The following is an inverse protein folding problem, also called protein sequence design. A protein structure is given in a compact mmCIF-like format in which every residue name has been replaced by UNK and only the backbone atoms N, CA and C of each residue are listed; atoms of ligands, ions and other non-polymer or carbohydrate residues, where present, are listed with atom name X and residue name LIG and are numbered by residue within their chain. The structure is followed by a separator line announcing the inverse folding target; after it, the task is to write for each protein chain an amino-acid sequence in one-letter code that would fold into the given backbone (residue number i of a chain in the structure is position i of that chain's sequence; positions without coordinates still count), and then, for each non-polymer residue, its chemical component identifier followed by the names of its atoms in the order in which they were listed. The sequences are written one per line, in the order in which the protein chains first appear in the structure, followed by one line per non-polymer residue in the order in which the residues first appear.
data_IF_703769223512
#
_entry.id   IF_703769223512
#
_cell.length_a   1.000
_cell.length_b   1.000
_cell.length_c   1.000
_cell.angle_alpha   90.00
_cell.angle_beta   90.00
_cell.angle_gamma   90.00
#
_symmetry.space_group_name_H-M   'P 1'
#
loop_
_entity.id
_entity.type
_entity.pdbx_description
1 polymer ?
#
# COMPACT_ATOMS: atom_id res chain seq x y z
N UNK A 1 -46.03 7.14 73.73
CA UNK A 1 -44.77 7.32 73.22
C UNK A 1 -44.23 6.57 72.42
N UNK A 2 -44.58 7.55 71.06
CA UNK A 2 -44.24 6.32 69.59
C UNK A 2 -43.02 6.96 69.21
N UNK A 3 -41.81 6.00 69.15
CA UNK A 3 -40.21 6.13 68.17
C UNK A 3 -40.19 6.51 67.08
N UNK A 4 -39.89 6.98 66.29
CA UNK A 4 -39.71 7.37 65.34
C UNK A 4 -38.58 6.62 64.89
N UNK A 5 -38.04 5.80 64.19
CA UNK A 5 -36.91 5.00 63.50
C UNK A 5 -36.51 5.92 62.24
N UNK A 6 -35.52 6.55 61.74
CA UNK A 6 -35.06 7.34 60.96
C UNK A 6 -33.74 6.36 60.16
N UNK A 7 -34.32 5.51 59.12
CA UNK A 7 -33.56 5.19 58.13
C UNK A 7 -32.79 6.13 57.31
N UNK A 8 -31.29 5.82 57.40
CA UNK A 8 -30.23 6.31 56.77
C UNK A 8 -30.34 5.26 55.58
N UNK A 9 -30.37 5.92 54.60
CA UNK A 9 -30.05 5.29 53.07
C UNK A 9 -28.23 5.78 52.66
N UNK A 10 -27.65 4.84 52.92
CA UNK A 10 -25.94 5.06 52.33
C UNK A 10 -26.45 4.92 51.08
N UNK A 11 -25.99 5.76 50.36
CA UNK A 11 -25.83 5.81 48.77
C UNK A 11 -24.30 5.33 48.39
N UNK A 12 -24.07 4.28 47.67
CA UNK A 12 -23.06 3.51 47.39
C UNK A 12 -22.37 4.25 46.07
N UNK A 13 -22.08 4.91 45.90
CA UNK A 13 -21.21 5.89 44.92
C UNK A 13 -20.16 5.16 44.05
N UNK A 14 -20.50 3.54 43.40
CA UNK A 14 -19.15 2.84 42.36
C UNK A 14 -18.58 4.03 41.78
N UNK A 15 -17.69 4.40 41.32
CA UNK A 15 -16.66 5.01 40.65
C UNK A 15 -16.00 3.91 40.25
N UNK A 16 -16.41 4.10 38.90
CA UNK A 16 -15.79 3.19 37.70
C UNK A 16 -14.43 3.82 36.83
N UNK A 17 -13.52 3.15 37.40
CA UNK A 17 -12.15 3.76 36.53
C UNK A 17 -12.29 3.71 35.16
N UNK A 18 -12.51 5.19 34.38
CA UNK A 18 -12.41 5.14 32.84
C UNK A 18 -10.95 4.79 32.59
N UNK A 19 -10.58 3.38 32.16
CA UNK A 19 -9.03 3.42 31.93
C UNK A 19 -9.44 3.87 30.17
N UNK A 20 -8.70 5.17 29.99
CA UNK A 20 -8.11 5.46 29.40
C UNK A 20 -7.26 4.34 28.58
N UNK A 21 -7.79 3.77 27.14
CA UNK A 21 -7.05 3.40 26.40
C UNK A 21 -5.49 4.24 25.81
N UNK A 22 -4.68 4.08 26.14
CA UNK A 22 -3.54 4.82 25.51
C UNK A 22 -3.68 4.53 23.96
N UNK A 23 -3.71 5.63 23.05
CA UNK A 23 -3.47 5.47 21.70
C UNK A 23 -2.38 4.88 21.53
N UNK A 24 -1.56 3.93 20.36
CA UNK A 24 -0.13 3.97 20.24
C UNK A 24 0.24 5.46 20.14
N UNK A 25 1.64 5.52 20.64
CA UNK A 25 2.14 6.48 19.82
C UNK A 25 2.60 6.42 18.00
N UNK A 26 2.05 7.69 17.69
CA UNK A 26 2.27 7.78 16.15
C UNK A 26 3.96 7.35 15.97
N UNK A 27 4.28 6.08 15.96
CA UNK A 27 6.06 6.07 15.21
C UNK A 27 5.52 6.68 14.16
N UNK A 28 6.80 7.43 13.71
CA UNK A 28 6.98 7.66 12.19
C UNK A 28 6.86 6.49 11.29
N UNK A 29 6.46 6.36 10.01
CA UNK A 29 6.53 5.14 9.39
C UNK A 29 7.60 4.55 9.29
N UNK A 30 7.94 3.45 9.35
CA UNK A 30 9.03 2.48 9.05
C UNK A 30 8.90 2.06 7.69
N UNK A 31 9.98 2.32 6.75
CA UNK A 31 9.74 1.39 5.74
C UNK A 31 11.07 0.32 5.26
N UNK A 32 10.42 -0.72 4.71
CA UNK A 32 10.96 -1.53 4.14
C UNK A 32 11.39 -1.91 2.58
N UNK A 33 12.38 -2.31 1.99
CA UNK A 33 12.46 -2.67 0.30
C UNK A 33 10.87 -3.58 0.12
N UNK A 34 10.47 -3.34 -0.97
CA UNK A 34 9.55 -4.36 -1.31
C UNK A 34 9.70 -5.74 -1.48
N UNK A 35 10.95 -6.08 -2.21
CA UNK A 35 11.28 -7.56 -2.31
C UNK A 35 12.01 -8.29 -1.51
N UNK A 36 11.80 -9.29 -0.56
CA UNK A 36 12.32 -9.67 0.48
C UNK A 36 12.74 -11.41 -0.02
N UNK A 37 14.04 -11.60 0.73
CA UNK A 37 14.72 -12.87 0.58
C UNK A 37 15.43 -13.32 -0.96
N UNK A 38 15.54 -11.91 -1.60
CA UNK A 38 15.75 -12.63 -3.11
C UNK A 38 16.55 -11.62 -3.63
N UNK A 39 17.16 -11.82 -4.54
CA UNK A 39 18.13 -10.77 -5.56
C UNK A 39 17.34 -10.19 -6.44
N UNK A 40 17.79 -9.05 -6.75
CA UNK A 40 16.70 -7.93 -7.12
C UNK A 40 17.04 -6.85 -7.94
N UNK A 41 16.95 -6.44 -9.09
CA UNK A 41 17.79 -5.22 -9.86
C UNK A 41 16.49 -4.03 -10.51
N UNK A 42 16.60 -2.94 -10.47
CA UNK A 42 15.61 -1.70 -11.01
C UNK A 42 16.64 -0.72 -11.85
N UNK A 43 15.52 -0.32 -12.70
CA UNK A 43 16.15 0.86 -13.40
C UNK A 43 15.23 2.31 -12.75
N UNK A 44 16.05 3.66 -12.94
CA UNK A 44 15.56 4.48 -12.60
C UNK A 44 14.60 5.03 -13.40
N UNK A 45 14.39 4.34 -14.33
CA UNK A 45 13.49 4.73 -16.08
C UNK A 45 12.46 4.15 -16.20
N UNK A 46 10.81 4.36 -15.95
CA UNK A 46 10.20 3.65 -16.75
C UNK A 46 9.33 3.81 -17.53
N UNK A 47 8.99 3.32 -18.95
CA UNK A 47 8.55 3.80 -20.38
C UNK A 47 7.69 5.20 -20.61
N UNK A 48 6.51 4.29 -19.75
CA UNK A 48 5.03 5.39 -20.01
C UNK A 48 4.96 6.40 -18.85
N UNK A 49 5.61 6.25 -17.78
CA UNK A 49 5.02 7.26 -16.51
C UNK A 49 5.86 6.74 -15.37
N UNK A 50 6.07 8.03 -14.18
CA UNK A 50 6.80 7.45 -13.00
C UNK A 50 6.19 6.56 -12.32
N UNK A 51 7.25 5.52 -12.78
CA UNK A 51 7.18 3.78 -11.92
C UNK A 51 8.38 3.64 -11.92
N UNK A 52 8.87 2.08 -11.28
CA UNK A 52 10.25 1.38 -11.22
C UNK A 52 9.49 -0.13 -11.30
N UNK A 53 10.18 -0.56 -12.41
CA UNK A 53 10.20 -2.58 -12.63
C UNK A 53 11.21 -2.73 -11.53
N UNK A 54 11.13 -3.45 -10.91
CA UNK A 54 12.02 -4.07 -10.06
C UNK A 54 11.87 -5.55 -10.34
N UNK A 55 12.91 -6.01 -11.51
CA UNK A 55 13.36 -7.43 -11.80
C UNK A 55 13.63 -8.24 -10.44
N UNK A 56 13.22 -9.19 -10.12
CA UNK A 56 13.33 -10.29 -9.37
C UNK A 56 12.90 -11.77 -10.05
N UNK A 57 13.34 -13.10 -9.36
CA UNK A 57 13.26 -14.22 -9.66
C UNK A 57 11.67 -14.56 -9.59
N UNK A 58 10.85 -14.93 -10.10
CA UNK A 58 9.38 -15.53 -9.84
C UNK A 58 9.60 -16.54 -9.12
N UNK A 59 8.99 -16.28 -7.94
CA UNK A 59 8.36 -17.16 -6.96
C UNK A 59 9.02 -16.15 -5.47
N UNK A 60 9.92 -15.29 -5.93
CA UNK A 60 10.24 -14.22 -4.75
C UNK A 60 9.12 -13.34 -3.93
N UNK A 61 9.72 -13.29 -2.62
CA UNK A 61 8.39 -12.05 -1.83
C UNK A 61 8.19 -10.67 -1.75
N UNK A 62 7.36 -10.70 -2.51
CA UNK A 62 6.41 -9.09 -2.51
C UNK A 62 6.19 -8.56 -1.31
N UNK A 63 6.37 -7.70 -0.76
CA UNK A 63 5.88 -7.22 1.19
C UNK A 63 5.56 -5.54 0.90
N UNK A 64 4.78 -5.44 2.15
CA UNK A 64 4.57 -4.32 2.55
C UNK A 64 5.70 -3.37 2.53
N UNK A 65 5.69 -2.27 1.87
CA UNK A 65 6.93 -1.06 2.02
C UNK A 65 6.43 -0.17 3.17
N UNK A 66 5.20 -0.31 3.84
CA UNK A 66 5.03 0.41 5.29
C UNK A 66 4.03 -0.07 5.64
N UNK A 67 3.36 0.39 6.92
CA UNK A 67 2.37 -0.46 7.55
C UNK A 67 0.87 0.57 6.97
N UNK A 68 -0.52 0.08 6.89
CA UNK A 68 -1.41 0.54 6.37
C UNK A 68 -2.23 -0.07 6.33
N UNK A 69 -3.39 0.03 5.31
CA UNK A 69 -4.40 -0.85 5.00
C UNK A 69 -4.35 -1.12 2.94
N UNK A 70 -5.06 -2.31 2.84
CA UNK A 70 -4.69 -3.19 1.48
C UNK A 70 -6.48 -2.47 0.75
N UNK A 71 -5.78 -1.09 -0.18
CA UNK A 71 -6.52 -0.10 -0.87
C UNK A 71 -7.85 -0.98 -1.88
N UNK A 72 -6.83 -1.98 -2.37
CA UNK A 72 -7.23 -2.57 -3.85
C UNK A 72 -6.37 -4.09 -4.05
N UNK A 73 -7.05 -4.92 -4.52
CA UNK A 73 -6.31 -6.02 -4.91
C UNK A 73 -7.33 -6.67 -6.28
N UNK A 74 -6.32 -7.28 -7.15
CA UNK A 74 -6.93 -8.16 -8.05
C UNK A 74 -6.77 -9.54 -7.56
N UNK A 75 -7.04 -10.87 -7.59
CA UNK A 75 -6.45 -12.26 -7.38
C UNK A 75 -6.61 -13.18 -8.70
N UNK A 76 -7.16 -12.60 -10.00
CA UNK A 76 -7.42 -13.29 -11.27
C UNK A 76 -6.91 -12.31 -12.41
N UNK A 77 -5.79 -13.19 -13.08
CA UNK A 77 -5.57 -12.30 -14.42
C UNK A 77 -6.39 -12.29 -15.65
N UNK A 78 -7.20 -11.23 -15.62
CA UNK A 78 -7.68 -11.33 -16.63
C UNK A 78 -7.72 -10.54 -18.04
N UNK A 79 -5.84 -10.03 -18.10
CA UNK A 79 -5.77 -9.79 -19.64
C UNK A 79 -5.29 -9.92 -20.85
N UNK A 80 -6.02 -9.85 -21.52
CA UNK A 80 -6.15 -10.53 -22.83
C UNK A 80 -5.37 -9.64 -23.76
N UNK A 81 -4.28 -10.43 -24.47
CA UNK A 81 -3.26 -10.14 -25.61
C UNK A 81 -4.24 -9.92 -26.53
N UNK A 82 -5.62 -10.20 -26.80
CA UNK A 82 -5.91 -9.99 -28.60
C UNK A 82 -7.10 -8.73 -28.30
N UNK A 83 -7.55 -8.80 -27.27
CA UNK A 83 -8.07 -7.34 -26.41
C UNK A 83 -7.46 -6.24 -25.36
N UNK A 84 -6.24 -6.15 -25.47
CA UNK A 84 -5.80 -5.24 -24.18
C UNK A 84 -6.83 -3.64 -24.01
N UNK A 85 -6.25 -3.87 -22.46
CA UNK A 85 -7.32 -2.75 -22.21
C UNK A 85 -6.01 -2.56 -21.08
N UNK A 86 -5.87 -0.68 -20.86
CA UNK A 86 -4.96 -0.37 -19.88
C UNK A 86 -5.50 -0.77 -18.41
N UNK A 87 -6.62 -1.35 -18.00
CA UNK A 87 -7.19 -1.81 -17.06
C UNK A 87 -6.82 -2.84 -16.12
N UNK A 88 -6.62 -3.91 -17.66
CA UNK A 88 -6.30 -5.31 -17.22
C UNK A 88 -4.37 -5.68 -17.41
N UNK A 89 -3.73 -4.71 -18.00
CA UNK A 89 -2.38 -4.59 -18.10
C UNK A 89 -1.77 -5.31 -17.30
N UNK A 90 -1.84 -4.54 -15.55
CA UNK A 90 -1.39 -5.01 -14.76
C UNK A 90 -1.28 -6.73 -14.34
N UNK A 91 -2.78 -6.91 -14.10
CA UNK A 91 -2.52 -8.57 -14.11
C UNK A 91 -2.93 -8.79 -12.89
N UNK A 92 -2.46 -10.06 -12.02
CA UNK A 92 -2.28 -9.70 -10.65
C UNK A 92 -1.72 -9.18 -9.47
N UNK A 93 -2.58 -8.05 -9.04
CA UNK A 93 -1.79 -6.68 -8.44
C UNK A 93 -2.56 -6.69 -6.76
N UNK A 94 -1.66 -6.06 -6.04
CA UNK A 94 -2.07 -5.39 -4.77
C UNK A 94 -1.55 -3.88 -4.62
N UNK A 95 -2.48 -2.89 -3.97
CA UNK A 95 -2.15 -1.79 -3.30
C UNK A 95 -2.24 -1.44 -2.01
N UNK A 96 -1.63 -0.46 -1.84
CA UNK A 96 -1.34 -0.78 0.19
C UNK A 96 -1.68 1.00 0.42
N UNK A 97 -2.45 1.48 1.15
CA UNK A 97 -2.73 3.08 1.58
C UNK A 97 -1.82 2.73 2.89
N UNK A 98 -0.62 3.41 2.80
CA UNK A 98 0.16 3.55 4.03
C UNK A 98 -0.30 5.02 4.83
N UNK A 99 -0.21 4.66 6.27
CA UNK A 99 -0.39 5.54 7.26
C UNK A 99 0.30 6.96 7.29
N UNK A 100 1.14 7.28 6.05
CA UNK A 100 1.74 7.78 5.76
C UNK A 100 0.69 8.93 4.44
N UNK A 101 -0.21 8.59 4.42
CA UNK A 101 -1.29 8.68 3.55
C UNK A 101 -0.82 8.43 1.55
N UNK A 102 0.05 7.87 1.54
CA UNK A 102 0.05 7.35 -0.06
C UNK A 102 -0.47 6.20 -0.32
N UNK A 103 0.17 6.03 -1.48
CA UNK A 103 -0.94 4.83 -2.14
C UNK A 103 0.42 3.83 -2.84
N UNK A 104 0.77 3.03 -2.02
CA UNK A 104 1.86 2.16 -3.11
C UNK A 104 1.25 0.94 -3.67
N UNK A 105 1.49 0.90 -4.84
CA UNK A 105 0.96 -0.05 -6.23
C UNK A 105 1.98 -1.09 -6.89
N UNK A 106 1.77 -2.33 -6.64
CA UNK A 106 2.27 -3.35 -7.38
C UNK A 106 1.65 -4.68 -8.01
N UNK A 107 2.25 -4.75 -9.06
CA UNK A 107 1.49 -5.67 -10.16
C UNK A 107 2.62 -6.95 -10.93
N UNK A 108 2.21 -7.38 -11.68
CA UNK A 108 2.34 -8.49 -12.42
C UNK A 108 2.63 -9.53 -11.17
N UNK A 109 1.97 -9.95 -10.04
CA UNK A 109 2.04 -10.79 -9.02
C UNK A 109 2.09 -12.35 -9.87
N UNK A 110 2.44 -13.64 -9.45
CA UNK A 110 1.92 -14.41 -9.39
C UNK A 110 0.46 -14.94 -8.91
N UNK A 111 0.62 -14.47 -7.80
CA UNK A 111 -0.48 -14.63 -6.61
C UNK A 111 -0.74 -13.82 -5.25
N UNK A 112 -1.65 -13.07 -5.15
CA UNK A 112 -1.98 -12.36 -3.16
C UNK A 112 -1.14 -13.60 -2.48
N UNK A 113 -0.94 -13.09 -1.46
CA UNK A 113 -0.86 -14.02 -0.07
C UNK A 113 -2.24 -14.25 0.42
N UNK A 114 -2.02 -15.50 1.22
CA UNK A 114 -3.18 -15.27 1.97
C UNK A 114 -3.44 -14.84 3.31
N UNK A 115 -5.02 -14.66 3.53
CA UNK A 115 -5.19 -13.54 4.42
C UNK A 115 -4.98 -12.02 3.88
N UNK A 116 -4.81 -11.56 3.01
CA UNK A 116 -4.88 -10.39 2.51
C UNK A 116 -5.87 -10.29 1.41
N UNK A 117 -6.69 -8.97 1.87
CA UNK A 117 -7.81 -8.75 1.00
C UNK A 117 -7.91 -7.01 1.01
N UNK A 118 -9.16 -6.68 0.60
CA UNK A 118 -9.38 -5.18 0.59
C UNK A 118 -9.43 -4.78 2.28
N UNK A 119 -9.41 -3.95 2.78
CA UNK A 119 -9.56 -3.43 4.00
C UNK A 119 -9.19 -3.96 5.39
N UNK A 120 -7.80 -5.45 5.26
CA UNK A 120 -7.38 -5.38 5.92
C UNK A 120 -5.61 -4.71 6.03
N UNK A 121 -5.35 -4.37 7.71
CA UNK A 121 -4.38 -3.85 7.99
C UNK A 121 -3.74 -4.74 7.82
N UNK A 122 -2.28 -4.32 7.80
CA UNK A 122 -0.54 -5.05 7.59
C UNK A 122 0.33 -3.80 7.72
N UNK A 123 1.35 -4.33 8.55
CA UNK A 123 2.63 -4.07 9.46
C UNK A 123 3.84 -4.03 7.71
N UNK A 124 4.43 -2.64 7.98
CA UNK A 124 6.10 -3.02 7.01
C UNK A 124 6.71 -4.41 7.38
N UNK A 125 6.64 -4.96 6.14
CA UNK A 125 7.22 -6.22 5.88
C UNK A 125 6.37 -7.28 5.40
N UNK A 126 5.40 -7.28 6.04
CA UNK A 126 3.90 -8.34 5.31
C UNK A 126 3.95 -8.77 4.62
N UNK A 127 4.00 -10.30 4.10
CA UNK A 127 3.88 -10.86 2.35
C UNK A 127 2.82 -10.45 2.22
N UNK A 128 2.70 -9.44 0.75
CA UNK A 128 1.32 -9.18 0.30
C UNK A 128 1.17 -9.40 -0.92
N UNK A 129 2.37 -11.22 -1.40
CA UNK A 129 2.14 -11.60 -2.95
C UNK A 129 3.79 -12.02 -2.88
N UNK A 130 3.72 -12.68 -4.48
CA UNK A 130 4.54 -13.36 -4.50
C UNK A 130 4.75 -12.61 -6.54
N UNK A 131 6.13 -12.98 -6.68
CA UNK A 131 6.44 -12.08 -8.20
C UNK A 131 6.22 -13.16 -8.76
N UNK A 132 5.66 -12.72 -10.07
CA UNK A 132 4.91 -13.50 -10.80
C UNK A 132 5.51 -12.41 -12.71
N UNK A 133 4.59 -12.56 -13.57
CA UNK A 133 4.83 -12.20 -14.47
C UNK A 133 3.31 -12.36 -15.13
N UNK A 134 2.06 -12.03 -14.59
CA UNK A 134 0.61 -11.92 -15.12
C UNK A 134 0.65 -10.50 -16.04
N UNK A 135 -0.78 -10.27 -16.39
CA UNK A 135 -0.75 -9.48 -17.52
C UNK A 135 -0.19 -9.38 -18.51
N UNK A 136 0.63 -7.97 -18.79
CA UNK A 136 1.30 -7.77 -19.97
C UNK A 136 2.70 -8.07 -20.23
N UNK A 137 3.05 -8.23 -18.68
CA UNK A 137 4.32 -9.11 -18.14
C UNK A 137 4.43 -10.14 -18.88
N UNK A 138 3.76 -11.26 -18.83
CA UNK A 138 3.67 -12.42 -19.69
C UNK A 138 4.59 -12.47 -21.12
N UNK A 139 5.72 -13.75 -20.94
CA UNK A 139 7.15 -13.57 -20.92
C UNK A 139 8.02 -12.86 -21.62
N UNK A 140 8.20 -11.85 -20.30
CA UNK A 140 8.95 -11.11 -20.42
C UNK A 140 9.84 -11.49 -18.94
N UNK A 141 10.96 -10.58 -18.27
CA UNK A 141 11.55 -11.12 -17.11
C UNK A 141 10.67 -10.76 -16.39
N UNK A 142 10.79 -11.67 -15.23
CA UNK A 142 9.50 -11.60 -13.65
C UNK A 142 9.71 -10.56 -13.22
N UNK A 143 8.84 -9.58 -12.82
CA UNK A 143 9.04 -8.40 -11.69
C UNK A 143 7.73 -7.86 -11.02
N UNK A 144 8.28 -6.77 -10.64
CA UNK A 144 6.67 -5.85 -9.99
C UNK A 144 6.86 -4.42 -10.69
N UNK A 145 6.30 -4.34 -11.63
CA UNK A 145 5.72 -2.76 -11.61
C UNK A 145 5.10 -2.38 -9.95
N UNK A 146 6.13 -1.37 -9.67
CA UNK A 146 5.92 -0.34 -8.03
C UNK A 146 5.81 0.58 -8.55
N UNK A 147 4.47 1.16 -8.12
CA UNK A 147 4.45 2.54 -8.11
C UNK A 147 3.51 3.16 -7.01
N UNK A 148 4.08 4.25 -6.86
CA UNK A 148 3.70 5.60 -5.88
C UNK A 148 3.07 6.41 -6.13
N UNK A 149 2.05 6.79 -5.59
CA UNK A 149 0.80 7.62 -5.95
C UNK A 149 0.22 8.57 -4.53
N UNK A 150 -0.90 8.63 -4.83
CA UNK A 150 -2.11 9.08 -3.88
C UNK A 150 -3.47 8.19 -3.48
N UNK A 151 -3.96 8.14 -3.17
CA UNK A 151 -5.53 7.45 -2.94
C UNK A 151 -6.35 7.68 -3.96
N UNK A 152 -7.49 7.98 -4.45
CA UNK A 152 -8.42 8.11 -5.25
C UNK A 152 -9.57 7.51 -5.26
N UNK A 153 -10.76 8.23 -5.15
CA UNK A 153 -11.71 7.42 -5.65
C UNK A 153 -12.30 6.70 -6.84
N UNK A 154 -12.02 7.51 -8.06
CA UNK A 154 -12.14 7.04 -9.15
C UNK A 154 -11.14 5.88 -9.39
N UNK A 155 -11.42 4.55 -9.56
CA UNK A 155 -11.09 3.53 -10.23
C UNK A 155 -10.37 2.94 -11.63
N UNK A 156 -10.88 3.95 -12.26
CA UNK A 156 -10.47 3.91 -13.97
C UNK A 156 -9.33 4.90 -14.12
N UNK A 157 -9.18 5.74 -13.70
CA UNK A 157 -7.66 6.71 -13.90
C UNK A 157 -6.17 5.71 -13.36
N UNK A 158 -6.67 4.34 -14.22
CA UNK A 158 -5.53 3.44 -13.83
C UNK A 158 -3.73 4.39 -13.84
N UNK A 159 -3.48 5.48 -14.56
CA UNK A 159 -2.41 5.87 -14.81
C UNK A 159 -1.91 6.86 -13.78
N UNK A 160 -2.74 7.20 -12.61
CA UNK A 160 -2.52 7.63 -11.50
C UNK A 160 -2.27 6.97 -10.17
N UNK A 161 -3.33 5.51 -10.29
CA UNK A 161 -2.95 4.15 -9.26
C UNK A 161 -2.10 3.29 -9.70
N UNK A 162 -1.02 3.98 -10.82
CA UNK A 162 -0.13 3.10 -11.39
C UNK A 162 1.19 3.22 -10.77
N UNK A 163 1.05 4.90 -10.82
CA UNK A 163 2.37 5.28 -10.18
C UNK A 163 2.47 7.48 -10.68
N UNK A 164 2.83 7.99 -10.21
CA UNK A 164 2.93 9.30 -10.04
C UNK A 164 4.44 10.04 -9.67
N UNK A 165 4.98 9.24 -8.84
CA UNK A 165 6.19 9.70 -8.19
C UNK A 165 7.31 8.26 -8.61
N UNK A 166 8.40 8.75 -8.89
CA UNK A 166 9.56 7.81 -9.55
C UNK A 166 10.10 7.30 -8.23
N UNK A 167 9.88 5.90 -8.24
CA UNK A 167 9.94 4.99 -6.63
C UNK A 167 11.45 5.01 -6.63
N UNK A 168 12.22 4.76 -7.21
CA UNK A 168 13.41 4.84 -7.30
C UNK A 168 14.46 5.33 -6.11
N UNK A 169 14.18 6.64 -5.99
CA UNK A 169 14.68 7.44 -4.94
C UNK A 169 14.52 7.00 -3.40
N UNK A 170 13.30 6.68 -3.52
CA UNK A 170 13.42 6.27 -2.16
C UNK A 170 13.25 4.38 -1.75
N UNK A 171 13.04 3.60 -2.96
CA UNK A 171 13.87 2.20 -3.42
C UNK A 171 15.68 2.19 -2.82
N UNK A 172 16.63 3.46 -3.12
CA UNK A 172 17.56 3.53 -2.82
C UNK A 172 18.25 3.75 -1.69
N UNK A 173 16.82 4.19 -0.74
CA UNK A 173 16.92 4.31 0.70
C UNK A 173 16.25 3.09 1.67
N UNK A 174 15.25 2.57 1.28
CA UNK A 174 14.68 1.68 1.58
C UNK A 174 15.86 0.26 1.48
N UNK A 175 16.07 0.58 0.53
CA UNK A 175 17.28 -1.16 0.55
C UNK A 175 18.48 -1.02 1.76
N UNK A 176 18.73 0.09 2.22
CA UNK A 176 19.95 0.16 2.85
C UNK A 176 19.78 0.63 4.37
N UNK A 177 17.67 0.70 4.83
CA UNK A 177 17.68 0.61 5.68
C UNK A 177 17.76 1.67 6.28
N UNK A 178 17.42 2.55 4.96
CA UNK A 178 16.96 4.76 5.58
C UNK A 178 15.11 4.81 5.63
N UNK A 179 14.69 5.58 6.18
CA UNK A 179 13.42 5.97 6.37
C UNK A 179 12.51 7.05 5.96
N UNK A 180 13.45 7.21 4.52
CA UNK A 180 12.57 8.16 3.35
C UNK A 180 11.32 7.91 3.32
N UNK A 181 10.50 9.06 3.40
CA UNK A 181 8.82 9.27 3.32
C UNK A 181 8.59 9.55 1.57
N UNK A 182 7.83 9.36 0.79
CA UNK A 182 7.54 9.99 -0.15
C UNK A 182 6.15 10.70 0.12
N UNK A 183 6.09 10.63 1.24
CA UNK A 183 4.25 11.75 1.45
C UNK A 183 4.81 13.12 1.07
N UNK A 184 5.79 13.72 1.21
CA UNK A 184 5.83 15.22 1.05
C UNK A 184 5.80 15.45 -0.74
N UNK A 185 6.86 14.12 -1.40
CA UNK A 185 6.23 14.92 -2.37
C UNK A 185 5.31 14.88 -3.35
N UNK A 186 4.25 13.26 -2.87
CA UNK A 186 3.39 12.88 -3.10
C UNK A 186 2.28 14.17 -3.06
N UNK A 187 2.13 14.80 -1.98
CA UNK A 187 1.22 15.85 -1.43
C UNK A 187 1.25 16.89 -2.67
N UNK A 188 2.95 17.38 -2.70
CA UNK A 188 3.30 18.53 -3.50
C UNK A 188 2.81 18.49 -5.18
N UNK A 189 2.74 17.03 -5.52
CA UNK A 189 2.33 16.79 -6.86
C UNK A 189 0.19 16.68 -6.91
N UNK A 190 0.12 16.00 -6.29
CA UNK A 190 -1.54 16.39 -5.61
C UNK A 190 -1.90 17.58 -5.97
N UNK A 191 -1.14 18.48 -5.01
CA UNK A 191 -1.83 19.84 -4.90
C UNK A 191 -1.32 20.76 -6.41
N UNK A 192 -0.76 20.35 -7.09
CA UNK A 192 -0.57 20.91 -8.23
C UNK A 192 -0.84 20.71 -9.57
N UNK A 193 -1.31 19.18 -9.59
CA UNK A 193 -1.71 18.31 -10.67
C UNK A 193 -3.47 18.43 -10.52
N UNK A 194 -3.76 18.23 -9.05
CA UNK A 194 -5.13 17.87 -9.15
C UNK A 194 -5.26 16.41 -8.77
N UNK A 195 -6.33 15.80 -8.25
CA UNK A 195 -6.36 14.39 -8.04
C UNK A 195 -6.23 13.48 -9.27
N UNK A 196 -6.67 14.17 -10.31
CA UNK A 196 -6.60 12.99 -11.93
C UNK A 196 -6.07 14.56 -12.87
N UNK A 197 -4.35 14.57 -13.00
CA UNK A 197 -4.05 14.95 -13.79
C UNK A 197 -4.02 14.32 -15.22
N UNK A 198 -3.66 14.88 -16.34
CA UNK A 198 -3.99 14.59 -17.74
C UNK A 198 -3.13 13.23 -17.59
N UNK A 199 -3.66 12.20 -18.78
CA UNK A 199 -2.82 10.89 -19.02
C UNK A 199 -1.17 11.52 -19.67
N UNK A 200 -0.29 10.83 -18.71
CA UNK A 200 1.00 11.25 -19.32
C UNK A 200 0.96 11.12 -20.81
N UNK A 201 1.59 12.07 -21.61
CA UNK A 201 2.27 12.12 -23.08
C UNK A 201 3.10 10.64 -23.37
N UNK A 202 2.96 9.80 -23.37
CA UNK A 202 3.73 8.68 -23.69
C UNK A 202 4.80 9.23 -25.30
#
# INVERSE_FOLDING_TARGET
MRLRGTSILISLCLTIPLIALAQPANSAPNYVFPISNCSYSYSRYHHDYPATDILAKKGCKYVAVTSGVIDEIRKIDTYNYKKPTPITKGGIFVSLVGDDGVRYYASHLKKIAEGIDVGVRVEAGTLLGIVGDTGDARGTSPHVHFGISWPTEKRDIWWVRRGMVFPWRYLDKWKVGGDRSPAAEVRTLLSKSGEVPPIPKI
#
